data_IF_488380785089
#
_entry.id   IF_488380785089
#
_cell.length_a   1.000
_cell.length_b   1.000
_cell.length_c   1.000
_cell.angle_alpha   90.00
_cell.angle_beta   90.00
_cell.angle_gamma   90.00
#
_symmetry.space_group_name_H-M   'P 1'
#
loop_
_entity.id
_entity.type
_entity.pdbx_description
1 polymer ?
#
# COMPACT_ATOMS: atom_id res chain seq x y z
N UNK A 1 6.72 5.64 2.39
CA UNK A 1 5.55 4.63 2.30
C UNK A 1 6.42 3.21 2.84
N UNK A 2 5.29 2.26 3.24
CA UNK A 2 5.94 1.04 3.53
C UNK A 2 4.23 0.28 2.74
N UNK A 3 4.45 -0.50 1.75
CA UNK A 3 3.43 -1.11 1.01
C UNK A 3 3.74 -2.50 1.85
N UNK A 4 2.18 -2.86 1.96
CA UNK A 4 1.65 -3.97 3.06
C UNK A 4 0.24 -4.51 2.16
N UNK A 5 0.89 -5.77 1.27
CA UNK A 5 0.01 -6.96 0.81
C UNK A 5 -0.78 -7.88 1.89
N UNK A 6 -1.83 -8.49 1.65
CA UNK A 6 -2.58 -9.05 1.94
C UNK A 6 -2.06 -10.43 2.72
N UNK A 7 -0.78 -10.83 2.20
CA UNK A 7 -0.57 -11.91 3.10
C UNK A 7 -0.48 -12.34 4.17
N UNK A 8 -0.55 -13.41 4.69
CA UNK A 8 -0.52 -14.01 5.99
C UNK A 8 0.40 -13.38 7.37
N UNK A 9 1.45 -13.60 6.53
CA UNK A 9 3.25 -12.52 6.86
C UNK A 9 3.34 -11.44 6.96
N UNK A 10 2.44 -10.65 6.06
CA UNK A 10 2.79 -9.15 5.83
C UNK A 10 3.24 -8.59 6.87
N UNK A 11 1.88 -8.12 8.24
CA UNK A 11 2.22 -8.04 8.91
C UNK A 11 3.58 -8.52 10.03
N UNK A 12 4.37 -9.49 9.92
CA UNK A 12 5.35 -10.03 10.45
C UNK A 12 6.52 -9.03 9.74
N UNK A 13 6.55 -9.05 8.87
CA UNK A 13 7.61 -7.97 7.83
C UNK A 13 7.28 -6.92 8.16
N UNK A 14 6.52 -6.29 8.44
CA UNK A 14 5.99 -4.72 8.35
C UNK A 14 6.51 -4.62 10.10
N UNK A 15 6.21 -5.35 10.94
CA UNK A 15 7.01 -5.25 12.28
C UNK A 15 8.57 -5.12 12.46
N UNK A 16 8.70 -6.44 11.81
CA UNK A 16 10.64 -6.26 11.76
C UNK A 16 11.27 -5.23 10.99
N UNK A 17 10.16 -4.96 10.09
CA UNK A 17 10.83 -3.50 9.24
C UNK A 17 10.70 -2.20 10.33
N UNK A 18 9.90 -1.97 10.77
CA UNK A 18 9.66 -1.26 11.69
C UNK A 18 10.44 -0.96 12.81
N UNK A 19 11.12 -2.19 13.26
CA UNK A 19 11.92 -2.90 14.13
C UNK A 19 12.89 -2.21 14.17
N UNK A 20 13.71 -2.53 12.47
CA UNK A 20 15.02 -2.23 12.14
C UNK A 20 15.29 -0.66 11.91
N UNK A 21 13.93 0.03 11.30
CA UNK A 21 13.77 1.63 11.29
C UNK A 21 14.25 2.31 12.51
N UNK A 22 13.63 1.34 13.42
CA UNK A 22 13.78 2.34 14.82
C UNK A 22 14.95 2.19 15.35
N UNK A 23 15.84 1.23 15.09
CA UNK A 23 17.07 1.06 15.88
C UNK A 23 18.13 2.15 14.74
N UNK A 24 18.07 1.65 12.97
CA UNK A 24 18.45 2.93 12.56
C UNK A 24 18.45 4.52 12.40
N UNK A 25 16.93 4.85 12.46
CA UNK A 25 16.84 6.44 12.84
C UNK A 25 16.27 6.60 13.99
N UNK A 26 16.12 5.90 15.08
CA UNK A 26 16.01 6.20 16.13
C UNK A 26 14.05 6.29 16.42
N UNK A 27 14.06 6.06 17.73
CA UNK A 27 12.50 6.27 18.14
C UNK A 27 11.52 7.67 17.51
N UNK A 28 12.24 8.73 17.32
CA UNK A 28 11.84 9.81 16.62
C UNK A 28 11.25 9.58 15.32
N UNK A 29 12.06 8.54 14.83
CA UNK A 29 11.42 8.77 13.11
C UNK A 29 9.67 8.17 12.85
N UNK A 30 9.19 9.14 12.71
CA UNK A 30 7.15 9.19 12.61
C UNK A 30 7.23 9.60 11.11
N UNK A 31 8.14 9.76 10.09
CA UNK A 31 8.00 9.91 8.68
C UNK A 31 7.43 8.87 7.79
N UNK A 32 6.36 8.09 7.88
CA UNK A 32 6.30 7.02 7.50
C UNK A 32 4.61 6.63 7.29
N UNK A 33 4.51 5.56 6.70
CA UNK A 33 2.58 5.68 6.61
C UNK A 33 2.74 3.92 5.46
N UNK A 34 1.80 3.37 5.78
CA UNK A 34 1.36 2.36 5.08
C UNK A 34 0.44 2.13 4.07
N UNK A 35 1.01 1.69 2.90
CA UNK A 35 -0.07 1.91 1.88
C UNK A 35 -0.41 -0.29 1.70
N UNK A 36 -1.82 -0.06 1.76
CA UNK A 36 -2.67 -1.13 1.20
C UNK A 36 -2.11 -1.71 -0.29
N UNK A 37 -1.67 -2.86 -0.28
CA UNK A 37 -1.32 -3.32 -1.75
C UNK A 37 -1.77 -4.48 -2.38
N UNK A 38 -2.45 -5.02 -3.32
CA UNK A 38 -2.77 -6.51 -4.01
C UNK A 38 -3.92 -6.68 -3.12
N UNK A 39 -4.55 -5.44 -3.21
CA UNK A 39 -6.06 -5.59 -2.44
C UNK A 39 -7.23 -6.67 -3.32
N UNK A 40 -7.88 -7.40 -2.96
CA UNK A 40 -8.77 -8.43 -3.40
C UNK A 40 -9.93 -8.23 -3.39
N UNK A 41 -11.02 -7.34 -4.07
CA UNK A 41 -12.34 -7.42 -3.65
C UNK A 41 -13.44 -8.55 -3.31
N UNK A 42 -12.53 -9.67 -3.75
CA UNK A 42 -13.58 -11.16 -3.35
C UNK A 42 -13.02 -11.88 -1.99
N UNK A 43 -11.51 -11.48 -1.67
CA UNK A 43 -11.20 -11.79 -0.44
C UNK A 43 -11.78 -11.68 0.58
N UNK A 44 -12.79 -10.66 1.29
CA UNK A 44 -13.49 -10.40 2.10
C UNK A 44 -12.85 -10.74 3.33
N UNK A 45 -12.50 -11.93 3.71
CA UNK A 45 -12.33 -12.30 5.09
C UNK A 45 -10.77 -12.13 5.62
N UNK A 46 -9.94 -12.16 4.16
CA UNK A 46 -8.42 -11.96 4.67
C UNK A 46 -8.57 -10.75 4.61
N UNK A 47 -8.64 -10.08 4.47
CA UNK A 47 -9.08 -8.29 4.34
C UNK A 47 -9.49 -7.96 5.84
N UNK A 48 -10.30 -8.64 6.32
CA UNK A 48 -11.07 -8.54 7.60
C UNK A 48 -9.74 -8.66 8.39
N UNK A 49 -9.00 -9.98 8.12
CA UNK A 49 -8.17 -10.43 9.25
C UNK A 49 -6.49 -9.29 9.27
N UNK A 50 -6.61 -9.16 7.96
CA UNK A 50 -5.22 -8.18 7.81
C UNK A 50 -6.16 -6.29 8.62
N UNK A 51 -6.83 -5.93 8.07
CA UNK A 51 -6.87 -4.99 9.21
C UNK A 51 -7.37 -5.05 10.45
N UNK A 52 -7.95 -6.24 11.17
CA UNK A 52 -7.68 -6.39 12.35
C UNK A 52 -6.40 -5.95 13.21
N UNK A 53 -5.46 -7.30 12.31
CA UNK A 53 -3.83 -7.18 12.54
C UNK A 53 -3.01 -5.90 12.33
N UNK A 54 -3.62 -5.03 11.64
CA UNK A 54 -3.10 -3.46 11.61
C UNK A 54 -3.94 -2.40 12.46
N UNK A 55 -4.10 -2.97 13.27
CA UNK A 55 -4.98 -2.40 14.95
C UNK A 55 -3.76 -2.03 15.49
N UNK A 56 -4.27 -0.65 16.05
CA UNK A 56 -2.63 0.47 16.34
C UNK A 56 -2.41 1.07 15.52
N UNK A 57 -2.01 0.45 14.83
CA UNK A 57 -1.60 1.70 13.01
C UNK A 57 -2.86 2.33 12.10
N UNK A 58 -3.68 2.61 12.34
CA UNK A 58 -4.84 3.24 11.90
C UNK A 58 -4.73 4.90 11.52
N UNK A 59 -3.96 5.24 12.24
CA UNK A 59 -3.72 7.05 11.88
C UNK A 59 -2.09 6.99 11.15
N UNK A 60 -1.72 5.73 10.94
CA UNK A 60 -0.55 5.39 9.67
C UNK A 60 -1.03 5.10 8.45
N UNK A 61 -1.94 4.48 8.56
CA UNK A 61 -2.77 3.81 7.45
C UNK A 61 -3.05 4.82 6.52
N UNK A 62 -2.92 5.14 4.87
CA UNK A 62 -3.27 5.46 3.78
C UNK A 62 -4.80 5.51 3.37
N UNK A 63 -5.81 6.29 2.64
CA UNK A 63 -6.80 5.77 2.82
C UNK A 63 -6.81 5.20 1.02
N UNK A 64 -6.04 5.14 0.69
CA UNK A 64 -5.76 4.90 -0.88
C UNK A 64 -5.23 3.44 -0.89
N UNK A 65 -5.66 2.71 -1.85
CA UNK A 65 -5.24 1.29 -1.63
C UNK A 65 -5.14 1.43 -2.94
N UNK A 66 -3.71 0.23 -3.85
CA UNK A 66 -4.06 -0.63 -5.05
C UNK A 66 -4.26 -1.52 -4.53
N UNK A 67 -5.44 -1.72 -5.83
CA UNK A 67 -6.00 -3.36 -5.83
C UNK A 67 -4.97 -4.14 -6.76
N UNK A 68 -5.30 -5.71 -6.59
CA UNK A 68 -4.87 -6.44 -7.56
C UNK A 68 -5.53 -6.13 -9.14
N UNK A 69 -4.73 -6.27 -10.03
CA UNK A 69 -4.79 -5.66 -11.12
C UNK A 69 -4.06 -6.22 -12.11
N UNK A 70 -5.04 -7.24 -12.92
CA UNK A 70 -4.06 -7.69 -14.47
C UNK A 70 -3.52 -6.59 -15.20
N UNK A 71 -4.08 -5.37 -15.62
CA UNK A 71 -4.05 -4.07 -16.02
C UNK A 71 -2.50 -4.11 -15.40
N UNK A 72 -2.28 -3.98 -14.75
CA UNK A 72 -0.56 -3.29 -13.78
C UNK A 72 0.14 -4.30 -14.23
N UNK A 73 -0.36 -5.88 -13.92
CA UNK A 73 0.47 -7.22 -14.35
C UNK A 73 1.08 -6.46 -16.13
N UNK A 74 0.29 -6.42 -16.97
CA UNK A 74 0.03 -6.16 -18.26
C UNK A 74 1.19 -4.94 -18.85
N UNK A 75 1.14 -3.77 -17.87
CA UNK A 75 1.90 -2.78 -17.71
C UNK A 75 3.61 -2.61 -17.46
N UNK A 76 3.57 -3.50 -16.91
CA UNK A 76 4.89 -3.99 -16.22
C UNK A 76 5.53 -4.64 -17.90
N UNK A 77 4.60 -6.03 -18.15
CA UNK A 77 5.55 -6.62 -19.73
C UNK A 77 5.74 -5.62 -20.71
N UNK A 78 4.73 -4.65 -20.89
CA UNK A 78 4.87 -3.99 -21.56
C UNK A 78 5.82 -2.40 -21.60
N UNK A 79 6.63 -2.93 -20.44
CA UNK A 79 7.33 -1.21 -20.10
C UNK A 79 7.08 0.09 -19.57
N UNK A 80 5.89 0.35 -19.52
CA UNK A 80 5.10 1.38 -19.39
C UNK A 80 4.64 1.33 -18.28
N UNK A 81 3.64 3.09 -17.92
CA UNK A 81 2.96 3.11 -16.44
C UNK A 81 1.88 2.52 -16.60
N UNK A 82 0.58 2.07 -15.73
CA UNK A 82 -0.52 1.86 -15.87
C UNK A 82 -1.25 3.01 -16.41
N UNK A 83 -0.95 4.13 -16.38
CA UNK A 83 -1.28 5.69 -16.84
C UNK A 83 -1.13 5.74 -18.38
N UNK A 84 -0.04 5.43 -18.84
CA UNK A 84 0.34 5.13 -20.81
C UNK A 84 -0.78 3.84 -20.94
N UNK A 85 -0.48 2.82 -20.35
CA UNK A 85 -0.57 1.49 -20.75
C UNK A 85 -2.43 1.26 -20.86
N UNK A 86 -3.17 1.59 -20.06
CA UNK A 86 -4.72 1.81 -19.92
C UNK A 86 -4.89 3.07 -18.66
N UNK A 87 -5.37 4.27 -19.07
CA UNK A 87 -5.62 5.71 -18.41
C UNK A 87 -7.23 5.65 -17.80
N UNK A 88 -7.88 4.71 -17.91
CA UNK A 88 -8.88 4.38 -17.50
C UNK A 88 -9.43 3.38 -16.90
N UNK A 89 -8.23 2.68 -16.44
CA UNK A 89 -7.90 0.94 -15.84
C UNK A 89 -8.70 1.80 -14.21
N UNK A 90 -9.09 1.13 -13.84
CA UNK A 90 -9.39 1.24 -12.15
C UNK A 90 -8.07 1.29 -11.54
N UNK A 91 -6.92 0.39 -11.65
CA UNK A 91 -5.43 0.70 -10.99
C UNK A 91 -4.94 1.90 -11.55
N UNK A 92 -5.23 2.57 -12.42
CA UNK A 92 -4.85 4.25 -13.05
C UNK A 92 -5.13 5.30 -11.90
N UNK A 93 -6.65 4.61 -11.65
CA UNK A 93 -7.58 5.73 -10.74
C UNK A 93 -6.74 5.22 -9.50
N UNK A 94 -6.69 3.87 -9.13
CA UNK A 94 -5.87 3.55 -7.31
C UNK A 94 -5.06 4.77 -7.33
N UNK A 95 -4.18 4.39 -8.13
CA UNK A 95 -2.32 5.31 -8.15
C UNK A 95 -3.01 6.87 -8.44
N UNK A 96 -3.68 7.25 -9.12
CA UNK A 96 -3.85 8.65 -9.00
C UNK A 96 -4.48 9.44 -7.78
N UNK A 97 -5.58 8.34 -6.97
CA UNK A 97 -5.90 8.71 -5.44
C UNK A 97 -4.84 8.62 -4.76
N UNK A 98 -3.85 7.55 -4.49
CA UNK A 98 -2.66 7.63 -3.78
C UNK A 98 -2.11 8.76 -4.28
N UNK A 99 -1.53 9.43 -5.52
CA UNK A 99 -0.98 10.59 -5.73
C UNK A 99 -1.01 11.83 -5.24
N UNK A 100 -2.80 11.60 -5.33
CA UNK A 100 -3.33 13.09 -4.55
C UNK A 100 -2.99 13.15 -3.23
N UNK A 101 -3.32 12.13 -2.47
CA UNK A 101 -3.48 11.85 -0.94
C UNK A 101 -1.76 12.08 -0.62
N UNK A 102 -0.66 11.69 -1.10
CA UNK A 102 0.92 12.00 -1.24
C UNK A 102 0.87 13.62 -0.98
N UNK A 103 0.68 14.42 -1.95
CA UNK A 103 0.66 15.61 -2.03
C UNK A 103 0.54 16.12 -1.23
N UNK A 104 -0.38 16.05 -0.40
CA UNK A 104 -1.31 16.38 0.77
C UNK A 104 -0.43 16.00 2.40
N UNK A 105 0.62 15.28 2.07
CA UNK A 105 1.33 15.25 3.66
C UNK A 105 2.35 15.56 2.89
N UNK A 106 2.78 16.04 1.55
CA UNK A 106 4.17 16.64 1.81
C UNK A 106 4.13 18.60 1.56
N UNK A 107 2.73 19.03 1.36
CA UNK A 107 2.10 20.14 2.05
C UNK A 107 1.94 20.71 3.08
#
# INVERSE_FOLDING_TARGET
IIPVDSGARAIDGLNDFLNLVQDLRGPTFKRWRILRTMVNKSAKKTERELVARLKGYEKRLLASKIHKSEVANQSHYAESTVFEFDPKSPVANDYGQLRDEIRAYVE
#
